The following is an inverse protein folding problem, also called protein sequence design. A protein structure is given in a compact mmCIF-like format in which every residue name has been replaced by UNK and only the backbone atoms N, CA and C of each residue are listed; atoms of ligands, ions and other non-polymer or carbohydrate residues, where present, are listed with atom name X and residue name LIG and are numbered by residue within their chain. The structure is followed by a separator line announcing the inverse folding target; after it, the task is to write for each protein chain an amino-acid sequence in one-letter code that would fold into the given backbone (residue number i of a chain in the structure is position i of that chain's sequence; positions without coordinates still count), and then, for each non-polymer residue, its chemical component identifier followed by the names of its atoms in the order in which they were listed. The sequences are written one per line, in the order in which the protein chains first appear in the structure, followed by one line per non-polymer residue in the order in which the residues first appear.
data_IF_797511626093
#
_entry.id   IF_797511626093
#
_cell.length_a   1.000
_cell.length_b   1.000
_cell.length_c   1.000
_cell.angle_alpha   90.00
_cell.angle_beta   90.00
_cell.angle_gamma   90.00
#
_symmetry.space_group_name_H-M   'P 1'
#
loop_
_entity.id
_entity.type
_entity.pdbx_description
1 polymer ?
#
# COMPACT_ATOMS: atom_id res chain seq x y z
N UNK A 1 -2.45 15.10 37.55
CA UNK A 1 -2.60 15.15 35.90
C UNK A 1 -2.01 13.96 35.51
N UNK A 2 -2.94 13.29 35.78
CA UNK A 2 -2.75 11.78 35.08
C UNK A 2 -2.37 12.11 33.16
N UNK A 3 -1.62 11.05 33.33
CA UNK A 3 -1.13 11.08 31.94
C UNK A 3 -2.04 9.82 30.99
N UNK A 4 -2.95 10.34 30.47
CA UNK A 4 -3.91 9.32 29.20
C UNK A 4 -3.27 10.01 27.93
N UNK A 5 -2.47 9.52 27.52
CA UNK A 5 -2.02 9.70 25.81
C UNK A 5 -1.01 8.94 25.44
N UNK A 6 -0.70 7.85 25.40
CA UNK A 6 0.59 7.03 25.17
C UNK A 6 -0.05 5.73 24.48
N UNK A 7 -1.11 5.34 24.46
CA UNK A 7 -1.41 3.47 24.53
C UNK A 7 -1.65 3.31 22.57
N UNK A 8 -1.68 4.47 22.22
CA UNK A 8 -2.28 4.47 20.40
C UNK A 8 -1.26 4.53 19.26
N UNK A 9 0.11 5.01 20.33
CA UNK A 9 1.10 5.61 19.22
C UNK A 9 2.56 4.80 18.96
N UNK A 10 2.12 3.52 20.22
CA UNK A 10 2.94 2.40 20.27
C UNK A 10 3.24 1.23 18.72
N UNK A 11 1.81 0.86 18.46
CA UNK A 11 1.54 -0.14 17.76
C UNK A 11 2.15 0.28 16.32
N UNK A 12 2.07 1.27 15.95
CA UNK A 12 1.93 1.55 14.24
C UNK A 12 3.85 1.78 14.54
N UNK A 13 5.05 2.68 15.16
CA UNK A 13 6.46 1.89 15.41
C UNK A 13 6.83 0.48 15.34
N UNK A 14 6.20 -0.45 16.28
CA UNK A 14 6.16 -1.61 16.08
C UNK A 14 6.11 -2.59 15.09
N UNK A 15 4.62 -2.20 14.44
CA UNK A 15 4.61 -2.68 13.12
C UNK A 15 5.64 -2.40 11.95
N UNK A 16 5.90 -1.15 12.24
CA UNK A 16 7.09 -0.30 11.12
C UNK A 16 8.34 -1.02 11.20
N UNK A 17 8.48 -1.43 12.56
CA UNK A 17 9.86 -2.11 12.47
C UNK A 17 10.09 -3.46 11.82
N UNK A 18 8.74 -3.91 11.82
CA UNK A 18 8.24 -5.41 10.89
C UNK A 18 8.21 -5.67 9.85
N UNK A 19 8.36 -4.21 8.76
CA UNK A 19 8.61 -3.86 7.29
C UNK A 19 9.68 -4.36 7.18
N UNK A 20 10.01 -5.64 6.14
CA UNK A 20 11.54 -6.03 6.00
C UNK A 20 12.09 -5.14 4.97
N UNK A 21 11.40 -5.03 3.66
CA UNK A 21 12.02 -4.27 2.74
C UNK A 21 12.59 -3.08 3.10
N UNK A 22 13.94 -2.42 3.10
CA UNK A 22 14.27 -1.30 3.74
C UNK A 22 14.05 -0.07 2.98
N UNK A 23 13.61 -0.16 1.97
CA UNK A 23 12.47 1.48 1.77
C UNK A 23 11.32 1.43 1.60
N UNK A 24 10.55 0.48 1.94
CA UNK A 24 9.18 0.10 2.27
C UNK A 24 9.26 0.76 3.81
N UNK A 25 10.09 0.80 4.41
CA UNK A 25 10.26 1.07 6.28
C UNK A 25 10.38 2.29 6.09
N UNK A 26 11.23 2.66 4.86
CA UNK A 26 12.37 4.07 5.24
C UNK A 26 10.99 5.30 4.67
N UNK A 27 9.66 4.74 3.42
CA UNK A 27 8.54 5.12 3.39
C UNK A 27 7.78 5.17 4.03
N UNK A 28 7.33 4.25 4.72
CA UNK A 28 5.87 4.24 5.66
C UNK A 28 6.79 5.15 7.13
N UNK A 29 7.82 5.80 7.29
CA UNK A 29 8.43 6.27 8.41
C UNK A 29 8.14 8.24 8.04
N UNK A 30 8.42 8.41 6.73
CA UNK A 30 7.48 9.29 6.15
C UNK A 30 6.29 9.42 6.50
N UNK A 31 5.44 8.61 5.96
CA UNK A 31 3.86 8.71 6.25
C UNK A 31 3.46 8.81 8.06
N UNK A 32 4.32 8.11 8.82
CA UNK A 32 4.42 8.09 10.79
C UNK A 32 4.93 9.97 10.99
N UNK A 33 6.05 10.18 10.08
CA UNK A 33 6.08 11.41 10.38
C UNK A 33 5.22 12.31 10.53
N UNK A 34 4.64 12.68 8.93
CA UNK A 34 3.83 13.45 8.61
C UNK A 34 2.47 13.42 9.45
N UNK A 35 1.81 12.11 9.89
CA UNK A 35 1.02 11.82 10.96
C UNK A 35 0.92 12.52 12.14
N UNK A 36 2.20 11.71 12.83
CA UNK A 36 2.67 12.73 13.78
C UNK A 36 2.38 14.29 13.90
N UNK A 37 2.94 15.05 12.66
CA UNK A 37 2.94 16.32 12.91
C UNK A 37 1.68 17.16 12.46
N UNK A 38 0.60 16.19 12.13
CA UNK A 38 -0.92 16.88 11.84
C UNK A 38 -1.11 16.92 10.58
N UNK A 39 0.15 16.23 9.74
CA UNK A 39 -0.08 16.59 8.42
C UNK A 39 -1.03 15.64 7.74
N UNK A 40 -1.96 15.28 7.36
CA UNK A 40 -2.97 14.42 7.51
C UNK A 40 -3.17 13.91 6.13
N UNK A 41 -3.57 15.27 5.40
CA UNK A 41 -3.30 14.77 3.71
C UNK A 41 -2.06 13.97 3.43
N UNK A 42 -0.97 14.77 3.85
CA UNK A 42 0.68 14.22 3.14
C UNK A 42 0.65 12.90 4.09
N UNK A 43 0.27 12.57 5.19
CA UNK A 43 0.63 11.42 5.76
C UNK A 43 -0.76 10.10 4.52
N UNK A 44 -1.54 10.24 4.44
CA UNK A 44 -2.29 9.31 3.91
C UNK A 44 -1.47 9.49 2.28
N UNK A 45 -0.59 10.45 1.34
CA UNK A 45 -0.05 10.73 0.32
C UNK A 45 1.45 9.62 0.67
N UNK A 46 2.06 10.08 1.82
CA UNK A 46 3.11 9.10 1.63
C UNK A 46 2.81 7.83 2.43
N UNK A 47 1.96 7.28 2.70
CA UNK A 47 1.38 5.90 2.68
C UNK A 47 1.07 5.19 1.48
N UNK A 48 0.33 5.76 0.75
CA UNK A 48 -0.06 5.32 -0.99
C UNK A 48 1.27 5.28 -1.56
N UNK A 49 2.41 5.77 -1.13
CA UNK A 49 3.41 6.05 -1.86
C UNK A 49 4.41 4.54 -1.06
N UNK A 50 4.52 4.29 0.19
CA UNK A 50 5.24 2.83 0.27
C UNK A 50 4.32 1.90 -0.09
N UNK A 51 2.91 2.01 0.13
CA UNK A 51 2.41 0.94 -0.80
C UNK A 51 2.39 0.45 -1.67
N UNK A 52 2.50 1.64 -2.68
CA UNK A 52 2.79 1.58 -4.21
C UNK A 52 4.11 0.65 -4.47
N UNK A 53 5.31 1.64 -4.13
CA UNK A 53 6.78 0.92 -3.99
C UNK A 53 6.71 -0.75 -3.40
N UNK A 54 5.82 -0.86 -2.35
CA UNK A 54 5.94 -2.34 -2.02
C UNK A 54 5.22 -2.87 -2.62
N UNK A 55 4.34 -3.26 -3.49
CA UNK A 55 4.06 -3.80 -4.30
C UNK A 55 4.77 -3.62 -5.48
N UNK A 56 5.40 -2.55 -6.09
CA UNK A 56 6.30 -3.07 -7.19
C UNK A 56 7.55 -4.00 -6.88
N UNK A 57 8.16 -3.62 -6.13
CA UNK A 57 9.24 -4.51 -5.34
C UNK A 57 8.87 -6.03 -5.26
N UNK A 58 7.81 -5.96 -4.53
CA UNK A 58 7.24 -7.69 -4.34
C UNK A 58 7.61 -8.05 -5.74
N UNK A 59 6.17 -7.48 -6.64
CA UNK A 59 6.17 -7.93 -8.29
C UNK A 59 7.36 -8.52 -8.90
N UNK A 60 8.41 -6.98 -8.86
CA UNK A 60 9.81 -7.50 -9.64
C UNK A 60 11.10 -8.48 -8.74
N UNK A 61 10.39 -9.28 -7.45
CA UNK A 61 11.33 -10.47 -6.45
C UNK A 61 10.64 -11.74 -7.53
N UNK A 62 9.29 -11.47 -7.32
CA UNK A 62 8.53 -12.69 -7.93
C UNK A 62 8.19 -12.90 -9.24
N UNK A 63 8.61 -12.18 -10.11
CA UNK A 63 9.27 -11.94 -11.49
C UNK A 63 10.26 -12.39 -11.90
N UNK A 64 11.43 -12.30 -10.90
CA UNK A 64 12.69 -12.86 -11.12
C UNK A 64 13.10 -14.71 -10.72
N UNK A 65 11.58 -14.75 -10.27
CA UNK A 65 11.39 -16.69 -9.82
C UNK A 65 10.81 -17.24 -11.42
N UNK A 66 10.28 -16.48 -12.10
CA UNK A 66 9.85 -17.38 -13.42
C UNK A 66 8.43 -16.96 -14.05
N UNK A 67 7.64 -16.49 -12.71
CA UNK A 67 6.07 -16.40 -12.87
C UNK A 67 5.92 -15.14 -14.44
N UNK A 68 5.29 -15.88 -15.06
CA UNK A 68 4.68 -15.11 -16.14
C UNK A 68 3.59 -13.76 -16.07
N UNK A 69 2.76 -13.61 -15.23
CA UNK A 69 2.23 -12.64 -14.73
C UNK A 69 2.85 -11.32 -14.39
N UNK A 70 3.44 -11.53 -13.15
CA UNK A 70 5.01 -10.64 -12.87
C UNK A 70 5.44 -9.94 -13.73
N UNK A 71 6.21 -11.20 -14.29
CA UNK A 71 6.97 -10.68 -15.30
C UNK A 71 6.22 -9.42 -17.09
N UNK A 72 4.96 -9.96 -17.22
CA UNK A 72 4.07 -9.14 -17.79
C UNK A 72 4.13 -7.62 -17.27
N UNK A 73 3.83 -7.53 -16.01
CA UNK A 73 3.47 -6.26 -15.40
C UNK A 73 4.69 -5.82 -14.93
N UNK A 74 5.84 -6.24 -14.64
CA UNK A 74 7.03 -5.59 -14.74
C UNK A 74 7.64 -4.81 -15.87
N UNK A 75 7.56 -5.85 -17.25
CA UNK A 75 7.85 -5.35 -18.57
C UNK A 75 7.11 -4.52 -18.97
N UNK A 76 5.65 -4.35 -18.65
CA UNK A 76 4.57 -2.85 -18.88
C UNK A 76 5.20 -1.57 -18.09
N UNK A 77 5.87 -1.92 -17.13
CA UNK A 77 6.17 -0.85 -16.10
C UNK A 77 7.78 -0.28 -16.67
N UNK A 78 8.67 -0.91 -16.84
CA UNK A 78 9.99 -0.99 -17.74
C UNK A 78 10.11 -0.38 -19.06
N UNK A 79 8.86 -0.50 -19.50
CA UNK A 79 8.51 -0.36 -21.03
C UNK A 79 8.46 1.43 -20.53
N UNK A 80 7.50 1.74 -20.15
CA UNK A 80 6.92 2.83 -19.65
C UNK A 80 7.86 3.71 -18.97
N UNK A 81 8.89 3.25 -17.60
CA UNK A 81 10.06 3.80 -17.41
C UNK A 81 10.40 4.65 -18.33
N UNK A 82 11.27 3.77 -19.40
CA UNK A 82 11.95 4.29 -20.13
C UNK A 82 11.69 4.82 -21.85
N UNK A 83 10.36 4.92 -21.89
CA UNK A 83 9.72 5.92 -22.52
C UNK A 83 9.14 7.18 -22.28
N UNK A 84 9.76 7.36 -20.32
CA UNK A 84 9.15 8.67 -19.68
C UNK A 84 7.64 8.87 -20.48
N UNK A 85 6.80 7.48 -20.31
CA UNK A 85 5.20 8.01 -20.44
C UNK A 85 4.34 8.04 -19.37
N UNK A 86 4.71 9.43 -18.84
CA UNK A 86 3.29 9.98 -18.12
C UNK A 86 1.99 9.47 -17.92
N UNK A 87 1.09 8.96 -19.00
CA UNK A 87 -0.12 8.38 -19.18
C UNK A 87 -0.11 7.10 -18.52
N UNK A 88 0.65 6.41 -19.23
CA UNK A 88 1.16 4.93 -18.73
C UNK A 88 1.37 4.76 -16.96
N UNK A 89 2.34 5.69 -16.65
CA UNK A 89 2.13 5.74 -15.32
C UNK A 89 1.19 6.19 -14.35
N UNK A 90 0.17 6.98 -15.15
CA UNK A 90 -1.23 6.70 -14.28
C UNK A 90 -2.09 5.68 -14.73
N UNK A 91 -2.19 5.17 -15.32
CA UNK A 91 -2.84 4.12 -16.19
C UNK A 91 -1.90 2.70 -14.88
N UNK A 92 -0.92 2.70 -15.04
CA UNK A 92 -0.19 1.40 -14.09
C UNK A 92 -0.31 2.19 -12.27
N UNK A 93 -0.19 2.82 -11.75
CA UNK A 93 -0.99 3.68 -10.37
C UNK A 93 -2.52 3.08 -10.37
N UNK A 94 -2.98 3.20 -11.34
CA UNK A 94 -4.72 3.13 -11.03
C UNK A 94 -4.66 1.81 -11.18
N UNK A 95 -4.36 0.47 -11.58
CA UNK A 95 -4.50 -0.84 -11.53
C UNK A 95 -3.53 -1.19 -10.77
N UNK A 96 -2.98 -0.92 -9.89
CA UNK A 96 -1.48 -1.36 -9.20
C UNK A 96 -2.46 -1.93 -7.93
N UNK A 97 -3.64 -1.84 -7.76
CA UNK A 97 -4.28 -2.81 -6.21
C UNK A 97 -5.03 -3.98 -7.02
N UNK A 98 -5.22 -3.78 -8.16
CA UNK A 98 -5.62 -4.85 -9.22
C UNK A 98 -4.92 -5.78 -9.43
N UNK A 99 -3.69 -5.72 -9.86
CA UNK A 99 -2.36 -6.12 -10.09
C UNK A 99 -1.95 -7.11 -9.08
N UNK A 100 -1.81 -6.49 -8.00
CA UNK A 100 -1.47 -6.63 -6.17
C UNK A 100 -2.47 -7.85 -5.86
N UNK A 101 -3.50 -7.68 -6.63
CA UNK A 101 -4.80 -8.92 -5.66
C UNK A 101 -4.84 -9.96 -6.99
N UNK A 102 -4.71 -9.24 -8.24
CA UNK A 102 -5.44 -10.82 -8.90
C UNK A 102 -4.30 -11.51 -9.70
N UNK A 103 -3.49 -10.45 -10.04
CA UNK A 103 -1.96 -11.29 -10.38
C UNK A 103 -1.05 -11.48 -10.04
N UNK A 104 -0.80 -10.84 -8.59
CA UNK A 104 0.21 -11.19 -8.04
C UNK A 104 -0.18 -12.04 -6.85
N UNK A 105 -1.44 -11.98 -6.15
CA UNK A 105 -2.22 -12.97 -4.99
C UNK A 105 -1.77 -12.46 -3.53
N UNK A 106 -1.49 -10.80 -3.49
CA UNK A 106 -0.95 -10.36 -2.54
C UNK A 106 -1.72 -9.76 -1.10
N UNK A 107 -2.94 -9.92 -1.61
CA UNK A 107 -4.06 -9.52 -0.83
C UNK A 107 -5.27 -10.43 -0.86
N UNK A 108 -6.07 -10.41 0.38
CA UNK A 108 -6.84 -11.29 0.48
C UNK A 108 -8.27 -10.13 0.03
N UNK A 109 -9.26 -10.79 -0.02
CA UNK A 109 -10.69 -9.56 -0.66
C UNK A 109 -11.06 -8.07 0.31
N UNK A 110 -10.55 -8.70 1.62
CA UNK A 110 -11.09 -7.39 2.09
C UNK A 110 -10.11 -6.56 2.90
N UNK A 111 -8.55 -6.80 2.16
CA UNK A 111 -7.22 -6.43 2.68
C UNK A 111 -7.11 -5.37 1.06
N UNK A 112 -7.65 -5.54 0.15
CA UNK A 112 -7.46 -5.09 -1.37
C UNK A 112 -8.69 -4.14 -0.89
N UNK A 113 -9.90 -4.54 -0.38
CA UNK A 113 -11.00 -2.97 0.05
C UNK A 113 -10.59 -2.06 0.23
N UNK A 114 -9.82 -2.14 1.83
CA UNK A 114 -9.04 -1.78 2.86
C UNK A 114 -8.25 -0.83 2.40
N UNK A 115 -7.30 -1.01 1.15
CA UNK A 115 -6.38 -0.49 0.43
C UNK A 115 -7.01 0.92 -0.87
N UNK A 116 -7.72 -0.68 -1.40
CA UNK A 116 -8.25 1.02 -2.54
C UNK A 116 -9.17 1.93 -1.94
N UNK A 117 -9.88 1.96 -0.52
CA UNK A 117 -10.32 3.13 0.48
C UNK A 117 -9.12 3.70 0.80
N UNK A 118 -7.62 3.17 0.72
CA UNK A 118 -6.46 4.20 1.03
C UNK A 118 -6.12 4.84 -0.58
N UNK A 119 -6.28 4.25 -1.76
CA UNK A 119 -6.27 4.67 -2.77
C UNK A 119 -7.30 5.96 -3.13
N UNK A 120 -8.51 5.72 -2.80
CA UNK A 120 -9.70 6.77 -2.88
C UNK A 120 -9.47 8.12 -2.16
N UNK A 121 -8.98 7.80 -0.75
CA UNK A 121 -8.66 9.07 0.31
C UNK A 121 -7.69 9.83 -0.27
N UNK A 122 -6.49 9.27 -0.94
CA UNK A 122 -5.65 9.68 -1.72
C UNK A 122 -6.04 10.68 -3.02
N UNK A 123 -6.40 9.93 -3.62
CA UNK A 123 -7.23 10.83 -5.07
C UNK A 123 -7.67 12.26 -4.33
N UNK A 124 -8.35 12.44 -3.72
CA UNK A 124 -9.44 13.41 -2.78
C UNK A 124 -8.24 14.41 -2.14
N UNK A 125 -7.47 13.64 -1.42
CA UNK A 125 -6.12 14.74 -0.49
C UNK A 125 -4.75 15.17 -1.73
N UNK A 126 -4.66 14.21 -2.76
CA UNK A 126 -4.20 14.99 -3.97
C UNK A 126 -4.93 16.14 -4.82
N UNK A 127 -6.07 15.84 -5.01
CA UNK A 127 -6.68 17.05 -6.09
C UNK A 127 -7.13 18.12 -4.96
N UNK A 128 -6.98 19.72 -5.12
CA UNK A 128 -7.43 20.43 -4.63
C UNK A 128 -8.64 20.48 -4.87
N UNK A 129 -9.36 19.64 -5.36
CA UNK A 129 -11.53 19.73 -5.23
C UNK A 129 -12.13 19.70 -4.26
N UNK A 130 -12.59 21.22 -3.94
CA UNK A 130 -13.51 21.73 -3.35
C UNK A 130 -15.02 20.52 -2.88
N UNK A 131 -14.55 19.55 -1.92
CA UNK A 131 -15.66 18.73 -1.45
C UNK A 131 -16.60 19.35 -1.19
N UNK A 132 -17.03 20.93 -0.42
CA UNK A 132 -17.94 21.80 -0.36
C UNK A 132 -17.10 23.01 -0.02
N UNK A 133 -17.91 24.37 -1.02
CA UNK A 133 -17.48 25.70 -0.90
C UNK A 133 -15.89 25.84 0.11
N UNK A 134 -14.80 25.88 -0.88
CA UNK A 134 -13.54 26.28 -0.45
C UNK A 134 -13.11 25.99 0.32
N UNK A 135 -13.33 24.48 0.70
CA UNK A 135 -12.67 23.44 1.82
C UNK A 135 -12.39 22.40 0.82
N UNK A 136 -11.05 22.12 1.20
CA UNK A 136 -10.00 20.97 0.87
C UNK A 136 -10.24 19.45 1.25
N UNK A 137 -10.49 18.82 1.27
CA UNK A 137 -10.73 17.42 1.77
C UNK A 137 -9.48 17.22 2.55
N UNK A 138 -10.05 16.73 4.13
CA UNK A 138 -9.70 17.06 5.11
C UNK A 138 -9.88 15.10 6.02
N UNK A 139 -9.28 14.40 6.30
CA UNK A 139 -9.79 13.27 6.62
C UNK A 139 -9.81 13.34 7.92
N UNK A 140 -9.88 12.55 8.65
CA UNK A 140 -9.64 12.79 10.66
C UNK A 140 -8.04 11.77 10.83
N UNK A 141 -8.06 11.92 12.04
CA UNK A 141 -6.56 11.21 12.40
C UNK A 141 -6.77 9.98 12.72
N UNK A 142 -8.24 9.70 12.82
CA UNK A 142 -8.34 7.85 12.95
C UNK A 142 -8.71 7.18 11.58
N UNK A 143 -9.34 7.51 10.99
CA UNK A 143 -8.81 7.34 9.29
C UNK A 143 -7.38 7.03 9.08
N UNK A 144 -6.74 8.48 9.27
CA UNK A 144 -5.68 8.55 8.81
C UNK A 144 -4.41 7.35 9.45
N UNK A 145 -4.78 7.30 10.48
CA UNK A 145 -3.78 5.90 11.43
C UNK A 145 -4.63 4.52 11.23
N UNK A 146 -6.05 4.09 10.57
CA UNK A 146 -6.34 3.06 10.12
C UNK A 146 -5.85 3.21 8.94
N UNK A 147 -5.41 3.64 7.77
CA UNK A 147 -4.88 4.04 6.61
C UNK A 147 -3.34 3.31 6.40
N UNK A 148 -2.62 3.58 7.89
CA UNK A 148 -1.51 3.33 7.98
C UNK A 148 -0.95 1.98 8.74
N UNK A 149 -1.85 1.60 9.64
CA UNK A 149 -1.66 0.13 10.51
C UNK A 149 -2.86 -1.03 9.24
N UNK A 150 -3.61 -0.64 8.27
CA UNK A 150 -4.27 -1.14 7.03
C UNK A 150 -2.70 -1.61 6.32
N UNK A 151 -2.18 -0.55 5.92
CA UNK A 151 -1.09 -0.33 4.96
C UNK A 151 0.08 -1.53 5.93
N UNK A 152 0.45 -1.75 6.81
CA UNK A 152 1.66 -2.05 7.83
C UNK A 152 0.91 -3.48 7.52
N UNK A 153 -0.04 -3.67 8.18
CA UNK A 153 -0.96 -4.99 8.37
C UNK A 153 -0.80 -6.07 7.33
N UNK A 154 -1.84 -5.62 6.23
CA UNK A 154 -1.91 -6.19 5.02
C UNK A 154 -1.28 -6.48 4.28
N UNK A 155 0.21 -5.39 4.15
CA UNK A 155 0.69 -5.36 2.77
C UNK A 155 2.60 -5.46 3.34
N UNK A 156 2.85 -4.19 3.95
CA UNK A 156 4.54 -3.64 4.20
C UNK A 156 5.05 -4.97 5.06
N UNK A 157 4.50 -5.70 6.14
CA UNK A 157 4.91 -6.61 6.78
C UNK A 157 5.31 -7.97 6.65
N UNK A 158 4.57 -8.32 5.67
CA UNK A 158 4.28 -9.54 5.11
C UNK A 158 5.36 -9.71 3.60
N UNK A 159 5.27 -11.70 3.70
CA UNK A 159 6.65 -11.22 2.68
C UNK A 159 5.72 -11.31 1.16
N UNK A 160 6.71 -11.15 0.21
CA UNK A 160 6.64 -12.26 -1.16
C UNK A 160 4.70 -12.46 -1.59
N UNK A 161 5.00 -13.80 -0.14
CA UNK A 161 4.30 -14.91 -0.59
C UNK A 161 3.52 -15.44 0.98
N UNK A 162 2.51 -15.09 0.84
CA UNK A 162 1.76 -15.54 1.97
C UNK A 162 1.15 -17.42 1.97
N UNK A 163 2.02 -17.74 2.10
CA UNK A 163 2.94 -19.12 1.68
C UNK A 163 1.02 -20.25 1.76
N UNK A 164 0.31 -19.85 0.53
CA UNK A 164 -0.66 -21.29 -0.10
C UNK A 164 -0.86 -21.87 0.99
N UNK A 165 -1.90 -21.51 2.05
CA UNK A 165 -2.61 -21.49 3.31
C UNK A 165 -4.33 -21.73 3.17
N UNK A 166 -4.32 -22.34 1.60
CA UNK A 166 -5.77 -23.05 1.50
C UNK A 166 -5.56 -23.51 0.10
N UNK A 167 -5.13 -24.74 0.49
CA UNK A 167 -5.42 -26.12 -0.99
C UNK A 167 -5.68 -27.57 0.04
N UNK A 168 -6.68 -27.55 -0.07
CA UNK A 168 -7.31 -28.93 0.91
C UNK A 168 -6.63 -29.58 -0.88
N UNK A 169 -6.01 -30.24 -0.52
CA UNK A 169 -5.12 -31.43 -2.01
C UNK A 169 -6.46 -32.40 -1.93
N UNK A 170 -7.27 -32.09 -2.05
CA UNK A 170 -8.13 -33.25 -2.86
C UNK A 170 -8.10 -33.36 -4.32
N UNK A 171 -7.58 -33.79 -4.96
CA UNK A 171 -7.06 -34.77 -5.89
C UNK A 171 -6.36 -35.41 -5.96
N UNK A 172 -6.73 -37.38 -5.73
CA UNK A 172 -5.91 -38.09 -5.95
C UNK A 172 -5.26 -38.78 -5.06
N UNK A 173 -5.38 -40.07 -4.12
CA UNK A 173 -5.51 -41.19 -4.59
C UNK A 173 -6.17 -42.26 -4.25
N UNK A 174 -6.68 -43.08 -5.09
CA UNK A 174 -7.66 -43.67 -5.16
C UNK A 174 -8.29 -44.54 -3.95
#
# INVERSE_FOLDING_TARGET
MSTFGSLGHSDIDILALSVRDRESRRLIGEAITAYRGGALRSAVMSTWIAVAYDIIAKAREIAGQGEASPKAFIKKLDDAIAANDKRKFQTIESELLTEANSGLQLLAPHEYEALVRLQTDRHLCAHPAFVVEDELYQPSPELVRAHIVHALQYLLIHARYRAKALSPDSTLIC
#
